data_IF_696762570370
#
_entry.id   IF_696762570370
#
_cell.length_a   1.000
_cell.length_b   1.000
_cell.length_c   1.000
_cell.angle_alpha   90.00
_cell.angle_beta   90.00
_cell.angle_gamma   90.00
#
_symmetry.space_group_name_H-M   'P 1'
#
loop_
_entity.id
_entity.type
_entity.pdbx_description
1 polymer ?
#
# COMPACT_ATOMS: atom_id res chain seq x y z
N UNK A 1 14.56 -51.08 21.75
CA UNK A 1 14.50 -49.78 22.49
C UNK A 1 15.03 -48.32 22.22
N UNK A 2 15.26 -48.42 20.86
CA UNK A 2 15.59 -46.80 20.24
C UNK A 2 14.84 -45.67 20.53
N UNK A 3 14.52 -44.77 21.10
CA UNK A 3 14.12 -43.30 20.98
C UNK A 3 14.54 -42.44 19.71
N UNK A 4 13.72 -42.18 18.91
CA UNK A 4 14.23 -41.27 18.11
C UNK A 4 13.38 -40.28 18.47
N UNK A 5 14.30 -39.30 18.76
CA UNK A 5 14.10 -37.34 19.45
C UNK A 5 13.83 -37.13 17.38
N UNK A 6 12.80 -36.26 17.45
CA UNK A 6 12.23 -35.50 16.06
C UNK A 6 12.78 -34.10 16.45
N UNK A 7 13.99 -33.75 15.44
CA UNK A 7 14.56 -32.16 15.33
C UNK A 7 13.28 -32.19 14.46
N UNK A 8 12.75 -31.04 15.06
CA UNK A 8 11.91 -29.54 14.55
C UNK A 8 13.12 -29.31 13.54
N UNK A 9 13.25 -29.04 12.19
CA UNK A 9 14.07 -28.18 11.51
C UNK A 9 13.14 -27.29 10.91
N UNK A 10 12.83 -25.86 12.12
CA UNK A 10 12.45 -24.45 11.37
C UNK A 10 13.11 -23.84 10.15
N UNK A 11 12.52 -24.13 8.78
CA UNK A 11 13.11 -23.66 7.36
C UNK A 11 12.98 -21.99 7.69
N UNK A 12 14.46 -21.42 8.36
CA UNK A 12 14.23 -19.94 8.19
C UNK A 12 14.13 -19.44 6.58
N UNK A 13 13.17 -18.57 6.18
CA UNK A 13 13.09 -17.95 5.17
C UNK A 13 14.50 -16.81 5.32
N UNK A 14 15.37 -16.81 4.74
CA UNK A 14 16.32 -16.10 4.50
C UNK A 14 15.52 -14.84 3.35
N UNK A 15 14.69 -14.21 3.50
CA UNK A 15 14.48 -13.04 2.81
C UNK A 15 15.30 -11.81 3.49
N UNK A 16 15.80 -10.56 3.03
CA UNK A 16 16.27 -9.80 3.66
C UNK A 16 14.98 -8.86 4.47
N UNK A 17 14.50 -9.30 5.26
CA UNK A 17 13.75 -8.76 6.47
C UNK A 17 14.21 -7.14 6.77
N UNK A 18 13.57 -5.96 7.05
CA UNK A 18 13.72 -4.84 7.86
C UNK A 18 14.02 -5.29 8.63
N UNK A 19 15.27 -5.42 8.83
CA UNK A 19 15.71 -5.58 10.68
C UNK A 19 15.91 -4.10 11.13
N UNK A 20 15.08 -3.31 11.45
CA UNK A 20 15.46 -2.36 12.65
C UNK A 20 16.44 -2.95 13.50
N UNK A 21 17.38 -2.61 14.09
CA UNK A 21 18.03 -2.27 15.18
C UNK A 21 17.11 -2.68 16.31
N UNK A 22 17.87 -3.64 16.96
CA UNK A 22 16.40 -4.24 18.36
C UNK A 22 16.25 -3.95 18.92
N UNK A 23 14.88 -2.33 18.61
CA UNK A 23 14.24 -1.56 19.74
C UNK A 23 13.10 -2.24 20.04
N UNK A 24 13.11 -2.63 21.08
CA UNK A 24 12.54 -3.80 22.12
C UNK A 24 11.30 -4.03 21.11
N UNK A 25 11.03 -5.55 21.32
CA UNK A 25 9.42 -5.98 20.45
C UNK A 25 8.39 -5.51 20.50
N UNK A 26 7.90 -4.50 20.37
CA UNK A 26 6.55 -3.86 20.36
C UNK A 26 5.70 -4.72 19.30
N UNK A 27 4.55 -4.95 19.93
CA UNK A 27 3.40 -5.58 18.74
C UNK A 27 3.94 -5.12 18.08
N UNK A 28 3.10 -6.04 15.91
CA UNK A 28 3.22 -5.49 15.33
C UNK A 28 1.72 -4.47 15.13
N UNK A 29 2.48 -3.44 14.57
CA UNK A 29 1.29 -2.07 14.74
C UNK A 29 0.63 -2.37 13.10
N UNK A 30 -0.87 -2.34 13.65
CA UNK A 30 -1.38 -2.78 12.25
C UNK A 30 -2.81 -1.83 11.72
N UNK A 31 -3.44 -1.58 11.01
CA UNK A 31 -4.61 -0.67 10.24
C UNK A 31 -5.69 -1.74 10.69
N UNK A 32 -6.60 -1.44 11.87
CA UNK A 32 -7.59 -2.06 12.17
C UNK A 32 -8.94 -2.54 11.04
N UNK A 33 -9.53 -3.84 11.19
CA UNK A 33 -10.23 -3.70 9.92
C UNK A 33 -11.69 -2.58 10.11
N UNK A 34 -11.76 -2.17 11.27
CA UNK A 34 -12.79 -1.17 12.21
C UNK A 34 -12.80 0.18 11.35
N UNK A 35 -10.92 0.52 11.61
CA UNK A 35 -10.42 1.81 10.63
C UNK A 35 -10.47 1.65 8.75
N UNK A 36 -10.13 0.80 8.73
CA UNK A 36 -10.54 0.73 7.24
C UNK A 36 -11.71 0.64 6.70
N UNK A 37 -12.78 0.03 7.25
CA UNK A 37 -14.18 0.40 6.70
C UNK A 37 -14.30 1.59 7.33
N UNK A 38 -13.76 2.36 8.32
CA UNK A 38 -13.71 3.86 8.67
C UNK A 38 -13.98 4.71 7.34
N UNK A 39 -12.36 4.37 7.33
CA UNK A 39 -11.61 5.33 6.15
C UNK A 39 -12.60 5.26 4.85
N UNK A 40 -12.99 3.98 3.97
CA UNK A 40 -13.69 4.04 3.32
C UNK A 40 -15.14 4.55 3.04
N UNK A 41 -16.00 4.87 4.27
CA UNK A 41 -16.64 5.43 4.68
C UNK A 41 -16.84 6.98 4.39
N UNK A 42 -15.72 7.66 4.87
CA UNK A 42 -15.39 9.02 4.64
C UNK A 42 -15.73 9.42 3.02
N UNK A 43 -15.37 8.53 2.05
CA UNK A 43 -15.59 8.84 0.59
C UNK A 43 -14.78 9.73 0.26
N UNK A 44 -13.96 9.44 0.47
CA UNK A 44 -12.14 10.43 -0.11
C UNK A 44 -12.04 9.31 -1.29
N UNK A 45 -12.29 9.42 -2.61
CA UNK A 45 -12.12 9.23 -3.61
C UNK A 45 -10.34 8.43 -3.67
N UNK A 46 -9.80 7.23 -4.01
CA UNK A 46 -8.88 6.91 -4.34
C UNK A 46 -7.99 7.76 -5.39
N UNK A 47 -6.86 8.41 -4.96
CA UNK A 47 -6.01 9.12 -5.25
C UNK A 47 -3.95 8.38 -5.80
N UNK A 48 -3.98 9.64 -6.77
CA UNK A 48 -2.44 9.20 -6.68
C UNK A 48 -1.58 10.95 -6.06
N UNK A 49 -0.42 10.55 -5.34
CA UNK A 49 0.01 11.99 -4.97
C UNK A 49 0.33 13.22 -5.90
N UNK A 50 0.43 12.60 -7.14
CA UNK A 50 0.70 13.51 -8.47
C UNK A 50 0.07 12.50 -9.19
N UNK A 51 0.33 13.46 -10.72
CA UNK A 51 -0.59 12.50 -11.93
C UNK A 51 1.02 12.45 -12.59
N UNK A 52 1.08 10.75 -12.48
CA UNK A 52 1.92 10.49 -13.29
C UNK A 52 1.95 10.49 -14.30
N UNK A 53 3.07 11.11 -15.52
CA UNK A 53 3.21 10.41 -16.61
C UNK A 53 3.58 9.27 -16.29
N UNK A 54 2.35 8.70 -17.20
CA UNK A 54 2.95 7.44 -17.67
C UNK A 54 4.47 7.95 -18.71
N UNK A 55 5.66 7.38 -18.37
CA UNK A 55 6.87 7.72 -19.15
C UNK A 55 6.16 6.58 -20.71
N UNK A 56 5.68 7.57 -21.40
CA UNK A 56 6.00 6.82 -23.00
C UNK A 56 7.17 6.91 -23.43
N UNK A 57 7.62 5.54 -24.05
CA UNK A 57 8.95 5.20 -24.83
C UNK A 57 10.23 6.34 -24.86
N UNK A 58 11.38 6.08 -23.79
CA UNK A 58 12.32 6.57 -23.99
C UNK A 58 13.27 7.52 -23.58
N UNK A 59 12.52 7.57 -22.11
CA UNK A 59 13.38 8.29 -21.49
C UNK A 59 13.55 7.67 -19.89
N UNK A 60 14.80 6.69 -19.80
CA UNK A 60 15.30 5.98 -18.79
C UNK A 60 15.67 6.69 -17.48
N UNK A 61 14.78 8.26 -17.52
CA UNK A 61 14.89 8.75 -16.03
C UNK A 61 13.44 9.10 -15.54
N UNK A 62 12.29 8.06 -15.30
CA UNK A 62 11.29 8.38 -14.74
C UNK A 62 11.32 9.66 -13.37
N UNK A 63 11.26 10.63 -13.21
CA UNK A 63 11.37 11.31 -12.30
C UNK A 63 10.31 11.04 -10.89
N UNK A 64 10.50 9.62 -10.33
CA UNK A 64 9.86 9.04 -9.01
C UNK A 64 9.45 9.73 -8.04
N UNK A 65 8.27 10.14 -8.12
CA UNK A 65 7.70 11.22 -7.54
C UNK A 65 8.01 10.02 -5.78
N UNK A 66 8.46 10.21 -4.72
CA UNK A 66 8.46 9.28 -3.85
C UNK A 66 7.83 9.92 -2.46
N UNK A 67 6.82 9.30 -1.59
CA UNK A 67 6.00 10.04 -0.72
C UNK A 67 6.91 9.35 0.43
N UNK A 68 7.71 10.22 1.32
CA UNK A 68 8.42 10.10 2.56
C UNK A 68 8.10 9.90 3.50
N UNK A 69 8.39 9.58 4.59
CA UNK A 69 8.27 9.93 6.20
C UNK A 69 10.06 9.84 6.50
N UNK A 70 10.09 11.47 7.21
CA UNK A 70 11.09 11.58 7.50
C UNK A 70 10.52 11.67 9.46
N UNK A 71 11.68 11.08 10.37
CA UNK A 71 12.25 12.23 11.45
C UNK A 71 12.96 13.22 10.82
N UNK A 72 12.70 14.21 10.57
CA UNK A 72 13.54 15.78 9.97
C UNK A 72 13.62 16.60 11.34
N UNK A 73 14.72 17.10 12.15
CA UNK A 73 14.81 17.98 12.45
C UNK A 73 14.96 19.15 11.78
N UNK A 74 14.51 19.99 11.31
CA UNK A 74 14.45 21.66 10.61
C UNK A 74 15.41 22.23 12.11
N UNK A 75 16.43 21.99 12.35
CA UNK A 75 17.12 22.70 13.25
C UNK A 75 16.66 24.20 13.71
N UNK A 76 15.80 24.82 13.04
CA UNK A 76 15.48 26.64 12.93
C UNK A 76 13.60 26.51 13.31
N UNK A 77 13.38 24.91 13.00
CA UNK A 77 11.60 24.92 13.22
C UNK A 77 11.71 23.53 14.76
N UNK A 78 11.93 24.47 16.26
CA UNK A 78 11.50 23.96 17.36
C UNK A 78 10.83 23.15 17.26
N UNK A 79 10.54 21.71 16.27
CA UNK A 79 9.33 21.25 16.06
C UNK A 79 9.71 19.51 15.96
N UNK A 80 9.25 18.65 17.41
CA UNK A 80 10.07 17.51 16.67
C UNK A 80 9.87 16.61 15.54
N UNK A 81 10.68 16.29 14.62
CA UNK A 81 10.64 15.67 13.66
C UNK A 81 10.23 14.76 13.43
N UNK A 82 9.17 13.96 13.97
CA UNK A 82 8.51 12.73 14.23
C UNK A 82 7.17 12.79 13.12
N UNK A 83 6.69 14.00 12.92
CA UNK A 83 5.24 14.30 11.74
C UNK A 83 5.35 14.54 10.72
N UNK A 84 6.89 15.16 9.97
CA UNK A 84 6.53 15.72 8.84
C UNK A 84 6.52 14.64 7.94
N UNK A 85 5.32 14.43 6.87
CA UNK A 85 5.19 14.17 5.80
C UNK A 85 5.11 14.79 4.92
N UNK A 86 5.89 13.91 3.50
CA UNK A 86 5.89 14.88 2.32
C UNK A 86 6.07 14.27 1.20
N UNK A 87 6.04 15.20 0.21
CA UNK A 87 6.43 14.10 -1.48
C UNK A 87 7.72 14.61 -1.45
N UNK A 88 8.10 14.54 -2.10
CA UNK A 88 9.72 14.31 -2.85
C UNK A 88 9.71 13.92 -4.23
N UNK A 89 10.41 14.41 -4.77
CA UNK A 89 10.66 13.97 -5.97
C UNK A 89 12.41 13.94 -6.34
N UNK A 90 12.92 12.83 -7.09
CA UNK A 90 14.40 12.77 -7.01
C UNK A 90 15.03 13.17 -8.55
N UNK A 91 15.60 14.18 -8.32
CA UNK A 91 16.04 15.35 -9.77
C UNK A 91 17.61 14.94 -9.14
N UNK A 92 18.47 13.24 -10.15
CA UNK A 92 19.55 13.41 -10.48
C UNK A 92 19.93 13.07 -8.85
N UNK A 93 19.72 11.75 -8.03
CA UNK A 93 19.70 12.10 -6.86
C UNK A 93 20.09 12.87 -5.68
N UNK A 94 19.09 13.87 -6.27
CA UNK A 94 18.98 15.04 -5.49
C UNK A 94 17.37 15.08 -5.08
N UNK A 95 17.14 15.30 -3.43
CA UNK A 95 16.16 15.24 -3.02
C UNK A 95 15.26 16.88 -3.26
N UNK A 96 14.41 16.94 -3.75
CA UNK A 96 13.37 17.93 -4.31
C UNK A 96 12.34 18.35 -3.26
N UNK A 97 11.79 18.72 -2.60
CA UNK A 97 10.58 19.07 -1.54
C UNK A 97 9.61 19.62 -2.71
N UNK A 98 8.30 18.66 -2.97
CA UNK A 98 6.97 18.96 -3.99
C UNK A 98 6.06 19.43 -2.88
N UNK A 99 6.19 19.37 -1.71
CA UNK A 99 4.81 19.34 -0.75
C UNK A 99 4.92 18.99 0.22
N UNK A 100 4.68 19.52 1.61
CA UNK A 100 4.14 19.14 2.78
C UNK A 100 3.16 18.31 2.90
N UNK A 101 2.86 17.65 3.60
CA UNK A 101 1.28 16.58 4.03
C UNK A 101 0.82 17.41 5.30
N UNK A 102 -0.53 17.71 5.22
CA UNK A 102 -1.03 17.98 5.91
C UNK A 102 -1.41 16.81 7.14
N UNK A 103 -0.99 15.68 7.39
CA UNK A 103 -0.64 15.06 8.48
C UNK A 103 0.08 15.20 10.09
N UNK A 104 -0.96 15.27 10.63
CA UNK A 104 -0.53 15.55 12.22
C UNK A 104 -0.59 17.33 12.34
N UNK A 105 -0.94 18.32 11.32
CA UNK A 105 -0.71 19.28 11.22
C UNK A 105 -2.39 20.15 10.57
N UNK A 106 -2.42 21.14 10.37
CA UNK A 106 -3.14 21.65 9.68
C UNK A 106 -2.40 22.40 8.37
N UNK A 107 -3.07 22.30 7.27
CA UNK A 107 -3.16 22.95 5.81
C UNK A 107 -2.32 24.25 5.76
N UNK A 108 -3.04 25.07 6.71
CA UNK A 108 -2.10 26.45 6.66
C UNK A 108 -0.92 26.17 7.20
N UNK A 109 -0.51 25.26 8.19
CA UNK A 109 0.86 24.79 8.98
C UNK A 109 1.96 24.32 8.17
N UNK A 110 1.06 23.22 7.27
CA UNK A 110 2.08 22.84 6.08
C UNK A 110 3.14 23.79 5.09
N UNK A 111 2.43 24.71 4.99
CA UNK A 111 2.09 25.86 3.64
C UNK A 111 2.94 26.73 4.08
N UNK A 112 2.63 27.16 5.34
CA UNK A 112 3.50 27.85 6.04
C UNK A 112 5.12 27.83 6.38
N UNK A 113 5.35 26.35 6.67
CA UNK A 113 6.61 25.44 6.62
C UNK A 113 7.45 25.07 5.40
N UNK A 114 5.99 25.30 4.44
CA UNK A 114 6.93 24.94 3.08
C UNK A 114 7.54 26.41 2.47
N UNK A 115 6.85 27.27 2.67
CA UNK A 115 6.76 28.79 2.10
C UNK A 115 8.37 29.10 2.88
N UNK A 116 8.78 28.54 4.28
CA UNK A 116 10.11 28.97 4.74
C UNK A 116 11.20 28.08 4.59
N UNK A 117 10.92 27.27 4.18
CA UNK A 117 11.87 26.37 3.54
C UNK A 117 12.44 26.81 2.09
N UNK A 118 10.70 27.52 1.22
CA UNK A 118 11.07 27.84 -0.21
C UNK A 118 12.07 29.28 -0.03
N UNK A 119 11.65 30.19 0.83
CA UNK A 119 12.85 31.30 1.40
C UNK A 119 14.41 31.11 1.45
N UNK A 120 14.14 30.31 2.51
CA UNK A 120 15.25 29.78 3.20
C UNK A 120 16.63 29.22 2.44
N UNK A 121 16.13 28.19 1.14
CA UNK A 121 17.01 27.00 0.17
C UNK A 121 16.38 27.79 -0.65
N UNK A 122 15.99 28.97 -1.63
CA UNK A 122 15.53 28.65 -2.76
C UNK A 122 14.24 28.00 -3.78
N UNK A 123 14.28 28.09 -4.82
CA UNK A 123 13.25 27.03 -5.59
C UNK A 123 11.99 27.98 -5.94
N UNK A 124 11.23 27.20 -6.16
CA UNK A 124 9.85 27.80 -6.96
C UNK A 124 8.63 27.28 -6.31
N UNK A 125 7.75 27.25 -6.08
CA UNK A 125 6.26 26.62 -5.96
C UNK A 125 6.04 25.37 -7.06
N UNK A 126 6.61 25.37 -8.44
CA UNK A 126 6.29 24.46 -9.08
C UNK A 126 7.42 23.18 -9.20
N UNK A 127 8.91 24.21 -9.24
CA UNK A 127 10.04 22.99 -9.11
C UNK A 127 10.03 22.55 -7.74
N UNK A 128 9.98 22.77 -6.79
CA UNK A 128 10.00 22.56 -5.47
C UNK A 128 11.37 23.04 -4.70
N UNK A 129 11.72 22.49 -3.66
CA UNK A 129 12.67 23.17 -3.23
C UNK A 129 13.91 22.00 -2.87
N UNK A 130 14.84 22.29 -3.20
CA UNK A 130 16.27 21.23 -3.17
C UNK A 130 16.62 21.50 -1.77
N UNK A 131 16.71 20.05 -1.06
CA UNK A 131 16.91 19.21 0.28
C UNK A 131 18.16 19.47 1.06
N UNK A 132 18.90 20.32 0.50
CA UNK A 132 20.87 20.88 0.86
C UNK A 132 20.77 20.97 1.94
N UNK A 133 19.78 20.95 2.73
CA UNK A 133 19.67 21.39 4.79
C UNK A 133 19.81 19.90 5.39
N UNK A 134 19.66 19.03 4.31
CA UNK A 134 18.82 17.42 5.04
C UNK A 134 20.50 16.52 5.23
N UNK A 135 20.50 15.70 5.94
CA UNK A 135 22.03 14.51 6.14
C UNK A 135 20.75 13.44 7.36
N UNK A 136 20.69 12.34 6.49
CA UNK A 136 19.77 11.39 7.35
C UNK A 136 19.16 9.90 6.62
N UNK A 137 18.47 9.33 7.49
CA UNK A 137 17.91 8.56 6.58
C UNK A 137 16.03 8.41 6.53
N UNK A 138 15.41 8.18 5.25
CA UNK A 138 14.02 8.59 4.61
C UNK A 138 13.37 7.00 4.57
N UNK A 139 12.63 7.13 4.99
CA UNK A 139 11.37 5.61 4.99
C UNK A 139 10.23 6.30 3.59
N UNK A 140 10.43 5.61 2.88
CA UNK A 140 10.17 6.34 1.46
C UNK A 140 9.02 5.15 0.81
N UNK A 141 7.69 5.50 0.74
CA UNK A 141 6.55 4.62 0.13
C UNK A 141 7.13 4.65 -1.36
N UNK A 142 7.09 3.56 -2.28
CA UNK A 142 7.57 3.80 -3.77
C UNK A 142 6.17 3.73 -4.31
N UNK A 143 5.93 4.84 -5.19
CA UNK A 143 4.73 5.04 -6.14
C UNK A 143 3.25 4.77 -4.65
N UNK A 144 3.29 5.31 -4.08
CA UNK A 144 2.36 5.73 -3.19
C UNK A 144 0.35 6.03 -3.60
N UNK A 145 -0.26 5.01 -2.91
CA UNK A 145 -1.26 5.47 -3.51
C UNK A 145 -2.32 6.22 -1.90
N UNK A 146 -3.44 6.70 -2.38
CA UNK A 146 -4.13 7.33 -1.03
C UNK A 146 -5.61 6.44 -1.10
N UNK A 147 -5.58 5.40 -0.15
CA UNK A 147 -6.97 4.59 -0.38
C UNK A 147 -7.85 5.41 0.74
N UNK A 148 -8.53 6.55 0.69
CA UNK A 148 -9.36 6.57 1.40
C UNK A 148 -9.10 7.46 3.02
N UNK A 149 -8.03 7.88 2.65
CA UNK A 149 -7.08 9.00 3.62
C UNK A 149 -5.90 8.07 4.18
N UNK A 150 -5.52 7.27 3.94
CA UNK A 150 -4.86 6.55 4.19
C UNK A 150 -3.80 6.34 3.30
N UNK A 151 -2.01 6.57 3.27
CA UNK A 151 -1.18 6.40 2.01
C UNK A 151 -0.50 4.81 2.32
N UNK A 152 -0.90 4.15 1.17
CA UNK A 152 -0.46 2.95 1.25
C UNK A 152 0.58 2.69 0.00
N UNK A 153 1.32 1.65 0.03
CA UNK A 153 2.31 1.18 -0.89
C UNK A 153 2.45 -0.26 -0.45
N UNK A 154 2.97 -1.06 -1.68
CA UNK A 154 3.47 -2.45 -2.06
C UNK A 154 4.95 -2.23 -1.61
N UNK A 155 6.27 -1.24 -1.67
CA UNK A 155 7.18 -1.23 -1.43
C UNK A 155 7.88 -0.12 -1.03
N UNK A 156 8.33 -0.14 0.08
CA UNK A 156 9.34 0.97 0.76
C UNK A 156 10.62 0.38 0.63
N UNK A 157 11.24 1.57 0.73
CA UNK A 157 12.75 2.20 0.52
C UNK A 157 13.52 2.62 1.99
N UNK A 158 14.50 2.48 2.24
CA UNK A 158 15.24 3.37 3.21
C UNK A 158 16.18 4.07 1.96
N UNK A 159 16.00 5.27 2.07
CA UNK A 159 16.97 6.24 1.59
C UNK A 159 17.83 6.66 2.63
N UNK A 160 19.19 6.96 2.47
CA UNK A 160 20.32 7.74 3.20
C UNK A 160 20.80 8.52 2.19
N UNK A 161 20.49 9.85 3.15
CA UNK A 161 20.92 11.10 2.27
C UNK A 161 21.90 11.96 2.81
N UNK A 162 22.85 12.45 2.17
CA UNK A 162 23.70 13.20 2.54
C UNK A 162 23.56 15.06 2.07
N UNK A 163 23.29 16.27 2.80
CA UNK A 163 23.25 17.41 1.92
C UNK A 163 22.29 17.32 1.24
N UNK A 164 21.18 16.36 0.93
CA UNK A 164 20.32 16.43 -0.12
C UNK A 164 20.51 15.45 -1.33
N UNK A 165 21.65 14.90 -1.29
CA UNK A 165 22.05 13.88 -1.72
C UNK A 165 21.69 12.61 -1.42
N UNK A 166 20.91 11.53 -2.13
CA UNK A 166 20.92 10.31 -2.26
C UNK A 166 22.16 9.44 -2.34
N UNK A 167 22.48 9.29 -1.13
CA UNK A 167 24.14 8.38 -1.30
C UNK A 167 23.86 6.79 -1.18
N UNK A 168 22.37 6.09 -0.69
CA UNK A 168 21.92 5.06 -0.78
C UNK A 168 20.71 4.64 -1.15
N UNK A 169 20.31 3.48 -0.96
CA UNK A 169 19.23 3.01 -1.45
C UNK A 169 18.82 1.75 -1.02
N UNK A 170 18.03 1.39 -0.03
CA UNK A 170 17.67 0.05 0.47
C UNK A 170 16.63 -1.00 0.43
N UNK A 171 16.40 -1.32 -0.80
CA UNK A 171 14.62 -1.55 -0.84
C UNK A 171 14.62 -2.77 0.42
N UNK A 172 13.03 -2.15 1.25
CA UNK A 172 12.40 -3.23 2.04
C UNK A 172 11.27 -3.79 0.87
N UNK A 173 11.72 -4.91 0.98
CA UNK A 173 10.94 -6.42 -0.09
C UNK A 173 9.75 -6.73 1.42
N UNK A 174 8.61 -6.11 0.44
CA UNK A 174 7.43 -6.87 1.35
C UNK A 174 7.34 -8.18 0.50
N UNK A 175 7.08 -9.45 1.68
CA UNK A 175 7.19 -10.91 0.75
C UNK A 175 5.86 -10.76 -0.23
N UNK A 176 6.48 -11.45 -1.48
CA UNK A 176 4.92 -11.50 -2.17
C UNK A 176 4.15 -12.72 -1.48
N UNK A 177 2.53 -12.43 -1.54
CA UNK A 177 1.54 -13.70 -1.35
C UNK A 177 2.06 -14.53 -2.79
N UNK A 178 0.89 -15.77 -1.84
CA UNK A 178 1.42 -17.40 -2.83
C UNK A 178 0.60 -16.96 -4.14
N UNK A 179 -0.67 -16.28 -4.27
CA UNK A 179 -1.00 -16.12 -5.45
C UNK A 179 -0.66 -14.69 -6.20
N UNK A 180 0.32 -15.79 -6.80
CA UNK A 180 1.04 -14.27 -7.82
C UNK A 180 1.17 -14.77 -9.31
N UNK A 181 1.42 -15.91 -9.21
CA UNK A 181 1.18 -17.07 -10.94
C UNK A 181 -0.08 -17.43 -11.15
N UNK A 182 -1.06 -17.19 -11.60
CA UNK A 182 -2.13 -18.07 -11.81
C UNK A 182 -2.20 -18.12 -13.54
N UNK A 183 -1.33 -17.18 -14.25
CA UNK A 183 -1.47 -17.48 -15.99
C UNK A 183 -0.58 -16.56 -16.13
N UNK A 184 0.50 -16.66 -17.52
CA UNK A 184 0.93 -15.88 -18.31
C UNK A 184 0.33 -14.89 -19.37
N UNK A 185 0.19 -13.60 -18.55
CA UNK A 185 -0.30 -12.42 -19.43
C UNK A 185 1.07 -11.46 -19.81
N UNK A 186 1.16 -11.50 -21.04
CA UNK A 186 1.64 -10.20 -21.16
C UNK A 186 2.08 -8.69 -20.34
N UNK A 187 2.11 -9.13 -19.01
CA UNK A 187 2.14 -7.43 -18.71
C UNK A 187 3.09 -6.61 -19.38
N UNK A 188 2.16 -5.67 -19.88
CA UNK A 188 2.99 -4.31 -20.31
C UNK A 188 3.11 -3.37 -18.55
N UNK A 189 4.04 -3.41 -18.82
CA UNK A 189 4.49 -2.67 -16.85
C UNK A 189 4.46 -1.24 -17.04
N UNK A 190 3.58 -0.35 -17.29
CA UNK A 190 2.89 0.69 -17.37
C UNK A 190 3.16 1.69 -16.64
N UNK A 191 2.91 0.94 -15.00
CA UNK A 191 3.81 1.45 -13.77
C UNK A 191 3.56 0.69 -12.51
N UNK A 192 4.09 1.40 -11.34
CA UNK A 192 4.38 0.69 -10.23
C UNK A 192 3.37 0.02 -10.12
N UNK A 193 1.88 0.17 -10.13
CA UNK A 193 0.80 -0.86 -9.25
C UNK A 193 0.33 -1.23 -11.04
N UNK A 194 0.81 -2.54 -11.65
CA UNK A 194 0.52 -2.71 -12.50
C UNK A 194 -0.84 -2.56 -12.92
N UNK A 195 -1.64 -2.15 -14.02
CA UNK A 195 -2.91 -1.95 -14.67
C UNK A 195 -3.82 -3.09 -14.42
N UNK A 196 -3.39 -4.07 -13.82
CA UNK A 196 -3.83 -5.51 -13.49
C UNK A 196 -3.24 -6.02 -12.55
N UNK A 197 -3.44 -5.81 -11.34
CA UNK A 197 -2.51 -6.40 -9.93
C UNK A 197 -2.78 -8.11 -10.34
N UNK A 198 -2.22 -8.83 -10.91
CA UNK A 198 -2.59 -10.16 -11.10
C UNK A 198 -2.84 -11.08 -9.96
N UNK A 199 -2.92 -10.72 -8.48
CA UNK A 199 -2.83 -11.12 -7.50
C UNK A 199 -4.52 -11.44 -7.57
N UNK A 200 -5.08 -10.46 -8.44
CA UNK A 200 -7.06 -10.33 -8.29
C UNK A 200 -7.52 -10.84 -9.55
N UNK A 201 -6.79 -11.06 -10.46
CA UNK A 201 -7.11 -12.30 -11.30
C UNK A 201 -7.12 -13.39 -10.71
N UNK A 202 -6.15 -13.90 -10.35
CA UNK A 202 -5.73 -15.12 -9.53
C UNK A 202 -6.90 -15.50 -8.71
N UNK A 203 -7.44 -14.11 -7.30
CA UNK A 203 -8.41 -14.55 -6.54
C UNK A 203 -10.04 -14.93 -7.85
N UNK A 204 -10.05 -13.99 -8.64
CA UNK A 204 -10.98 -14.05 -9.49
C UNK A 204 -11.48 -15.73 -9.81
N UNK A 205 -10.36 -16.20 -10.84
CA UNK A 205 -9.73 -17.58 -11.27
C UNK A 205 -10.03 -18.50 -10.21
N UNK A 206 -9.82 -18.03 -8.72
CA UNK A 206 -9.83 -19.21 -7.66
C UNK A 206 -11.12 -18.97 -6.75
N UNK A 207 -11.85 -18.12 -7.21
CA UNK A 207 -13.18 -18.07 -6.94
C UNK A 207 -14.36 -18.89 -7.55
N UNK A 208 -13.78 -18.65 -8.57
CA UNK A 208 -14.46 -19.14 -10.09
C UNK A 208 -14.46 -20.84 -10.38
N UNK A 209 -13.17 -21.35 -9.41
CA UNK A 209 -13.31 -22.60 -9.74
C UNK A 209 -13.44 -23.35 -8.59
N UNK A 210 -14.21 -22.97 -7.10
CA UNK A 210 -14.18 -23.22 -5.74
C UNK A 210 -15.65 -23.10 -5.30
N UNK A 211 -16.42 -21.55 -6.00
CA UNK A 211 -17.14 -21.05 -5.79
C UNK A 211 -18.75 -21.77 -6.07
N UNK A 212 -19.68 -22.08 -5.55
CA UNK A 212 -20.94 -22.20 -6.23
C UNK A 212 -21.82 -21.21 -6.27
N UNK A 213 -22.36 -21.25 -7.78
CA UNK A 213 -23.13 -20.14 -8.05
C UNK A 213 -24.30 -20.19 -7.90
N UNK A 214 -24.79 -18.83 -7.03
CA UNK A 214 -25.88 -18.77 -6.47
C UNK A 214 -26.99 -18.08 -7.82
N UNK A 215 -28.00 -18.97 -8.14
CA UNK A 215 -29.07 -18.41 -9.25
C UNK A 215 -29.90 -16.92 -9.04
N UNK A 216 -29.36 -16.27 -9.82
CA UNK A 216 -29.85 -15.04 -9.80
C UNK A 216 -30.53 -14.55 -11.67
N UNK A 217 -31.70 -14.16 -11.97
CA UNK A 217 -31.53 -13.10 -13.30
C UNK A 217 -30.72 -11.76 -12.93
N UNK A 218 -30.31 -10.85 -12.01
CA UNK A 218 -29.82 -9.57 -11.74
C UNK A 218 -28.45 -9.90 -11.56
N UNK A 219 -27.45 -8.88 -11.85
CA UNK A 219 -26.69 -8.40 -11.50
C UNK A 219 -26.79 -7.84 -10.28
N UNK A 220 -25.53 -7.85 -9.14
CA UNK A 220 -25.66 -7.03 -8.50
C UNK A 220 -23.86 -6.55 -8.12
N UNK A 221 -24.06 -5.43 -8.01
CA UNK A 221 -22.21 -4.78 -7.16
C UNK A 221 -22.30 -4.59 -6.01
N UNK A 222 -20.96 -5.07 -5.37
CA UNK A 222 -20.82 -5.09 -3.95
C UNK A 222 -19.04 -4.06 -3.81
N UNK A 223 -19.30 -3.85 -2.71
CA UNK A 223 -18.10 -3.05 -2.24
C UNK A 223 -17.12 -3.93 -1.13
N UNK A 224 -16.36 -4.50 -1.23
CA UNK A 224 -15.75 -5.78 -0.38
C UNK A 224 -14.05 -4.95 0.06
N UNK A 225 -13.77 -5.50 1.42
CA UNK A 225 -12.78 -5.24 2.05
C UNK A 225 -11.87 -6.54 1.83
N UNK A 226 -11.14 -7.26 1.49
CA UNK A 226 -10.19 -8.25 1.55
C UNK A 226 -9.34 -7.75 2.39
N UNK A 227 -8.98 -8.63 3.35
CA UNK A 227 -8.55 -8.65 5.09
C UNK A 227 -7.54 -9.75 5.08
N UNK A 228 -6.05 -9.89 4.69
CA UNK A 228 -5.30 -10.64 5.71
C UNK A 228 -4.63 -10.61 6.98
N UNK A 229 -5.03 -11.19 7.67
CA UNK A 229 -4.53 -11.23 9.25
C UNK A 229 -3.05 -11.64 9.30
N UNK A 230 -2.47 -11.43 10.48
CA UNK A 230 -1.12 -11.90 10.80
C UNK A 230 -1.11 -13.12 10.89
N UNK A 231 -1.58 -14.18 10.82
CA UNK A 231 -1.42 -15.94 10.30
C UNK A 231 -1.23 -15.91 8.98
N UNK A 232 -1.59 -15.04 8.09
CA UNK A 232 -1.89 -15.51 6.64
C UNK A 232 -3.49 -15.51 6.35
N UNK A 233 -4.12 -15.33 6.95
CA UNK A 233 -5.46 -16.31 6.88
C UNK A 233 -6.43 -15.35 5.72
N UNK A 234 -6.96 -15.53 4.63
CA UNK A 234 -7.78 -14.28 4.19
C UNK A 234 -9.34 -14.49 4.86
N UNK A 235 -9.93 -13.19 4.55
CA UNK A 235 -11.20 -12.81 4.88
C UNK A 235 -11.60 -11.92 4.03
N UNK A 236 -13.67 -11.78 3.94
CA UNK A 236 -14.25 -10.95 3.24
C UNK A 236 -14.59 -10.07 4.54
N UNK A 237 -14.78 -8.96 3.82
CA UNK A 237 -16.28 -8.19 4.86
C UNK A 237 -17.18 -6.90 3.90
N UNK A 238 -17.79 -7.07 3.95
CA UNK A 238 -18.95 -6.60 2.61
C UNK A 238 -19.30 -4.86 3.55
N UNK A 239 -18.91 -3.61 2.59
CA UNK A 239 -18.70 -2.59 2.59
C UNK A 239 -19.78 -1.99 2.30
N UNK A 240 -20.26 -2.34 0.67
CA UNK A 240 -21.92 -2.08 0.52
C UNK A 240 -22.19 -3.37 -0.07
N UNK A 241 -23.75 -3.46 -0.25
CA UNK A 241 -24.42 -3.02 0.68
C UNK A 241 -24.47 -2.63 1.85
N UNK A 242 -24.91 -1.86 2.35
CA UNK A 242 -24.73 -1.52 4.06
C UNK A 242 -25.95 -2.67 4.76
N UNK A 243 -27.09 -2.93 3.98
CA UNK A 243 -28.06 -3.44 3.91
C UNK A 243 -28.08 -4.85 3.12
N UNK A 244 -28.01 -5.76 3.76
CA UNK A 244 -28.59 -7.01 3.02
C UNK A 244 -29.10 -7.18 3.40
N UNK A 245 -29.82 -8.09 2.04
CA UNK A 245 -31.11 -8.71 1.58
C UNK A 245 -30.74 -10.45 1.53
N UNK A 246 -32.20 -11.42 1.78
CA UNK A 246 -32.14 -12.61 1.54
C UNK A 246 -31.07 -13.11 0.68
N UNK A 247 -30.89 -12.70 -0.63
CA UNK A 247 -30.15 -13.15 -1.70
C UNK A 247 -28.53 -12.67 -1.67
N UNK A 248 -28.72 -11.37 -0.76
CA UNK A 248 -26.65 -10.84 -0.99
C UNK A 248 -26.42 -11.92 0.21
N UNK A 249 -26.82 -12.02 1.20
CA UNK A 249 -26.92 -12.67 2.74
C UNK A 249 -25.76 -14.36 1.84
N UNK A 250 -27.17 -15.07 1.02
CA UNK A 250 -26.64 -16.48 0.08
C UNK A 250 -25.49 -16.37 -0.83
N UNK A 251 -25.55 -15.26 -1.28
CA UNK A 251 -24.42 -14.78 -2.14
C UNK A 251 -22.70 -14.76 -1.29
N UNK A 252 -22.86 -13.89 -0.85
CA UNK A 252 -21.84 -13.70 0.27
C UNK A 252 -21.65 -14.97 1.30
N UNK A 253 -22.29 -15.65 1.78
CA UNK A 253 -21.96 -16.71 2.53
C UNK A 253 -21.42 -17.23 2.13
N UNK A 254 -21.56 -17.83 0.53
CA UNK A 254 -20.77 -18.71 -0.32
C UNK A 254 -19.09 -18.20 -0.63
N UNK A 255 -19.18 -16.65 -1.17
CA UNK A 255 -17.87 -16.06 -1.22
C UNK A 255 -17.36 -15.96 -0.18
N UNK A 256 -17.64 -15.93 1.46
CA UNK A 256 -16.75 -16.17 2.63
C UNK A 256 -16.30 -17.57 2.72
N UNK A 257 -17.07 -18.56 2.41
CA UNK A 257 -16.78 -19.67 2.55
C UNK A 257 -15.38 -20.27 1.58
N UNK A 258 -15.36 -19.69 0.16
CA UNK A 258 -14.68 -19.51 -0.93
C UNK A 258 -13.10 -19.47 -0.05
N UNK A 259 -13.62 -18.04 -0.07
CA UNK A 259 -12.51 -16.86 0.82
C UNK A 259 -11.42 -17.51 1.74
N UNK A 260 -11.78 -18.43 2.79
CA UNK A 260 -11.84 -19.09 3.70
C UNK A 260 -10.97 -20.34 3.23
N UNK A 261 -10.98 -20.52 1.99
CA UNK A 261 -10.34 -21.50 1.62
C UNK A 261 -8.90 -21.30 1.22
N UNK A 262 -8.89 -20.54 0.49
CA UNK A 262 -7.50 -19.44 0.59
C UNK A 262 -6.35 -19.80 0.88
N UNK A 263 -5.12 -19.83 0.24
CA UNK A 263 -4.09 -20.82 1.02
C UNK A 263 -3.80 -19.40 2.02
N UNK A 264 -2.88 -19.92 3.02
CA UNK A 264 -2.12 -18.93 3.88
C UNK A 264 -1.26 -17.98 3.23
N UNK A 265 -1.26 -16.57 3.63
CA UNK A 265 -0.56 -15.68 2.98
C UNK A 265 -0.84 -15.46 1.53
N UNK A 266 -1.40 -15.82 1.00
CA UNK A 266 -2.36 -15.85 -0.57
C UNK A 266 -2.05 -14.38 -0.66
N UNK A 267 -1.93 -13.22 0.23
CA UNK A 267 -2.55 -12.08 -0.29
C UNK A 267 -0.76 -10.85 0.75
N UNK A 268 0.09 -9.77 0.10
CA UNK A 268 0.67 -9.30 0.47
C UNK A 268 -0.22 -8.01 1.54
N UNK A 269 0.62 -7.61 2.28
CA UNK A 269 0.22 -6.51 2.98
C UNK A 269 0.73 -5.20 2.52
N UNK A 270 0.20 -4.19 2.76
CA UNK A 270 0.94 -2.59 1.93
C UNK A 270 1.46 -2.01 3.37
N UNK A 271 2.72 -1.30 3.25
CA UNK A 271 2.84 -0.11 4.05
C UNK A 271 2.21 1.30 4.29
N UNK A 272 1.87 1.40 5.14
CA UNK A 272 1.56 2.75 5.31
C UNK A 272 2.19 3.57 5.63
N UNK A 273 1.89 5.06 5.30
CA UNK A 273 2.98 6.48 5.35
C UNK A 273 3.56 6.41 7.16
N UNK A 274 2.54 5.83 7.95
CA UNK A 274 2.83 6.00 9.83
C UNK A 274 3.85 4.94 10.04
N UNK A 275 3.54 4.38 8.72
CA UNK A 275 4.74 2.76 9.43
C UNK A 275 3.87 1.91 9.59
N UNK A 276 2.51 1.39 9.73
CA UNK A 276 1.58 0.33 10.24
C UNK A 276 1.68 -0.71 9.00
N UNK A 277 1.34 -1.15 9.44
CA UNK A 277 0.56 -2.67 8.38
C UNK A 277 -1.01 -2.56 7.90
N UNK A 278 -0.67 -2.11 6.49
CA UNK A 278 -2.27 -2.26 5.98
C UNK A 278 -2.58 -3.35 5.60
N UNK A 279 -3.40 -4.25 6.45
CA UNK A 279 -3.81 -5.52 5.76
C UNK A 279 -4.96 -6.08 4.78
N UNK A 280 -5.98 -4.74 4.11
CA UNK A 280 -6.38 -4.79 3.27
C UNK A 280 -6.32 -4.62 2.04
N UNK A 281 -7.41 -4.82 1.41
CA UNK A 281 -7.54 -4.44 -0.09
C UNK A 281 -8.93 -4.01 -0.51
N UNK A 282 -9.43 -3.06 -0.75
CA UNK A 282 -10.57 -2.46 -1.16
C UNK A 282 -10.73 -3.02 -2.72
N UNK A 283 -12.17 -3.74 -2.71
CA UNK A 283 -12.08 -4.42 -4.00
C UNK A 283 -13.47 -3.91 -4.58
N UNK A 284 -13.70 -3.56 -5.66
CA UNK A 284 -15.77 -3.59 -6.48
C UNK A 284 -15.68 -4.85 -7.13
N UNK A 285 -16.88 -4.77 -6.84
CA UNK A 285 -17.38 -6.68 -7.48
C UNK A 285 -18.59 -6.55 -7.53
N UNK A 286 -19.11 -7.68 -8.51
CA UNK A 286 -20.12 -7.54 -9.20
C UNK A 286 -20.20 -8.94 -9.35
N UNK A 287 -21.01 -9.53 -9.19
CA UNK A 287 -21.98 -10.82 -9.13
C UNK A 287 -23.31 -10.87 -10.16
N UNK A 288 -23.08 -12.06 -10.81
CA UNK A 288 -23.88 -12.43 -11.41
C UNK A 288 -24.14 -14.06 -11.86
N UNK A 289 -25.05 -14.70 -12.09
CA UNK A 289 -25.55 -16.17 -12.02
C UNK A 289 -24.22 -16.73 -13.31
N UNK A 290 -24.13 -15.92 -14.27
CA UNK A 290 -24.20 -16.53 -15.97
C UNK A 290 -22.24 -16.41 -15.94
N UNK A 291 -21.86 -14.96 -15.40
CA UNK A 291 -20.58 -14.59 -14.86
C UNK A 291 -19.70 -15.07 -13.64
N UNK A 292 -20.31 -15.59 -12.59
CA UNK A 292 -19.55 -15.43 -11.39
C UNK A 292 -19.17 -14.09 -10.54
N UNK A 293 -18.43 -13.67 -10.22
CA UNK A 293 -18.03 -12.40 -9.63
C UNK A 293 -16.54 -12.43 -10.46
N UNK A 294 -16.68 -10.73 -10.69
CA UNK A 294 -16.18 -10.34 -11.55
C UNK A 294 -15.25 -8.95 -10.43
N UNK A 295 -13.91 -8.72 -10.21
CA UNK A 295 -13.66 -8.04 -9.23
C UNK A 295 -12.05 -7.54 -9.78
N UNK A 296 -12.22 -5.75 -9.07
CA UNK A 296 -11.67 -4.89 -9.10
C UNK A 296 -10.66 -4.55 -8.52
N UNK A 297 -9.71 -3.86 -7.84
CA UNK A 297 -9.23 -3.15 -6.97
C UNK A 297 -9.57 -1.94 -7.24
N UNK A 298 -10.20 -0.99 -5.98
CA UNK A 298 -10.12 0.31 -5.92
C UNK A 298 -9.04 1.20 -6.38
N UNK A 299 -8.10 0.08 -6.23
CA UNK A 299 -6.29 0.99 -6.65
C UNK A 299 -6.62 1.19 -8.67
N UNK A 300 -7.51 1.01 -9.02
CA UNK A 300 -7.98 0.86 -10.12
C UNK A 300 -9.12 1.27 -11.42
#
# INVERSE_FOLDING_TARGET
>A
MQRITCLIICFWFNGNVCSQKPVNRTAIDTVSVKEMVAYFNKGKQPSRPLNYYDAIERVCEANIARLVVSPVLIKNLDMPATNFHAIWENYYSQLVLKKILPIGMSEARAEEVFSMLLKKYGGSREKGVFASWFTGTLNALICPYNLYGEWVSREKTILTVDRGYITSVDPCGIPRGSLHNCGNGVHINDGCWNRDLPEIKCLEKFIRDNYDPVFTFFQKDYSLLLFTDLSGKSYVHILRPEKMGWFDRRVVSELERTINELPVGSFRYLETLDGRIFQGRYLKATYSYRGGWDLRDYIH
#
